data_IF_876192036079
#
_entry.id   IF_876192036079
#
_cell.length_a   1.000
_cell.length_b   1.000
_cell.length_c   1.000
_cell.angle_alpha   90.00
_cell.angle_beta   90.00
_cell.angle_gamma   90.00
#
_symmetry.space_group_name_H-M   'P 1'
#
loop_
_entity.id
_entity.type
_entity.pdbx_description
1 polymer ?
#
# COMPACT_ATOMS: atom_id res chain seq x y z
N UNK A 1 5.78 -15.28 14.14
CA UNK A 1 6.59 -15.24 13.12
C UNK A 1 7.04 -14.57 12.43
N UNK A 2 8.75 -14.06 12.12
CA UNK A 2 9.28 -13.13 11.67
C UNK A 2 10.42 -13.98 10.58
N UNK A 3 10.27 -13.41 9.54
CA UNK A 3 11.61 -14.05 8.54
C UNK A 3 12.68 -13.02 9.07
N UNK A 4 13.91 -13.77 9.04
CA UNK A 4 15.17 -13.66 9.21
C UNK A 4 15.92 -12.50 8.05
N UNK A 5 15.18 -13.06 6.95
CA UNK A 5 15.55 -12.12 5.72
C UNK A 5 14.21 -12.04 5.30
N UNK A 6 14.02 -10.62 4.63
CA UNK A 6 12.85 -10.46 3.98
C UNK A 6 12.56 -10.97 2.60
N UNK A 7 11.86 -11.14 1.77
CA UNK A 7 12.00 -10.69 0.14
C UNK A 7 12.13 -9.46 0.02
N UNK A 8 12.92 -9.31 -1.09
CA UNK A 8 13.01 -8.42 -1.91
C UNK A 8 12.63 -7.85 -2.96
N UNK A 9 12.40 -6.79 -3.68
CA UNK A 9 12.06 -6.68 -4.95
C UNK A 9 13.42 -5.65 -5.82
N UNK A 10 13.16 -5.84 -6.95
CA UNK A 10 14.26 -4.94 -7.33
C UNK A 10 13.61 -3.53 -7.65
N UNK A 11 14.89 -2.58 -7.63
CA UNK A 11 15.01 -1.27 -6.77
C UNK A 11 13.91 -0.45 -8.04
N UNK A 12 12.90 0.21 -7.56
CA UNK A 12 11.95 1.25 -7.49
C UNK A 12 10.67 0.89 -7.70
N UNK A 13 10.66 -0.67 -7.59
CA UNK A 13 9.28 -0.95 -7.91
C UNK A 13 8.55 -0.62 -6.19
N UNK A 14 9.03 -0.34 -5.80
CA UNK A 14 8.15 0.06 -4.15
C UNK A 14 8.03 1.72 -4.40
N UNK A 15 8.66 2.53 -5.42
CA UNK A 15 8.32 3.90 -5.51
C UNK A 15 6.76 4.17 -5.58
N UNK A 16 6.16 3.68 -6.24
CA UNK A 16 4.55 4.09 -6.89
C UNK A 16 3.84 3.82 -5.33
N UNK A 17 4.06 2.87 -4.72
CA UNK A 17 3.41 2.85 -3.47
C UNK A 17 3.91 3.78 -2.28
N UNK A 18 5.56 4.47 -2.31
CA UNK A 18 5.55 5.52 -1.26
C UNK A 18 5.07 6.50 -1.68
N UNK A 19 4.72 6.99 -3.47
CA UNK A 19 3.75 7.96 -3.51
C UNK A 19 3.08 8.04 -3.04
N UNK A 20 2.45 7.00 -2.81
CA UNK A 20 0.92 6.95 -2.16
C UNK A 20 0.68 7.34 -1.33
N UNK A 21 1.50 6.82 -0.61
CA UNK A 21 1.74 7.01 1.44
C UNK A 21 1.94 7.95 1.74
N UNK A 22 2.84 8.81 0.93
CA UNK A 22 2.75 10.61 0.65
C UNK A 22 1.72 11.48 0.56
N UNK A 23 1.00 11.21 -0.60
CA UNK A 23 -0.13 11.93 -0.76
C UNK A 23 -1.33 11.38 0.44
N UNK A 24 -1.48 10.24 1.12
CA UNK A 24 -2.21 9.63 2.11
C UNK A 24 -2.19 10.77 3.38
N UNK A 25 -0.44 11.25 3.63
CA UNK A 25 -0.37 12.12 4.86
C UNK A 25 -0.94 13.21 4.41
N UNK A 26 -0.74 14.10 3.03
CA UNK A 26 -1.03 15.23 2.85
C UNK A 26 -2.86 15.22 2.88
N UNK A 27 -3.23 14.49 3.06
CA UNK A 27 -4.83 14.03 3.29
C UNK A 27 -4.80 13.69 4.39
N UNK A 28 -4.22 13.52 5.67
CA UNK A 28 -4.66 13.27 6.66
C UNK A 28 -4.25 14.77 7.23
N UNK A 29 -2.96 15.34 6.91
CA UNK A 29 -3.02 16.75 7.15
C UNK A 29 -4.15 17.93 6.91
N UNK A 30 -4.32 17.76 5.49
CA UNK A 30 -5.67 18.66 5.72
C UNK A 30 -7.14 18.13 5.92
N UNK A 31 -6.96 16.84 6.72
CA UNK A 31 -8.52 16.16 7.47
C UNK A 31 -8.63 16.53 8.63
N UNK A 32 -7.39 16.76 9.59
CA UNK A 32 -7.09 16.99 10.84
C UNK A 32 -7.39 18.33 10.80
N UNK A 33 -7.37 19.37 9.95
CA UNK A 33 -7.58 21.27 9.64
C UNK A 33 -8.89 21.10 9.56
N UNK A 34 -9.69 20.59 8.48
CA UNK A 34 -11.11 20.50 8.94
C UNK A 34 -11.96 20.05 9.85
N UNK A 35 -10.95 19.58 10.83
CA UNK A 35 -11.76 18.91 12.49
C UNK A 35 -11.80 20.22 13.30
N UNK A 36 -10.68 20.91 12.76
CA UNK A 36 -10.79 21.87 13.70
C UNK A 36 -11.94 22.69 14.03
N UNK A 37 -12.18 23.08 15.83
CA UNK A 37 -13.28 23.93 15.34
C UNK A 37 -13.43 25.53 15.27
N UNK A 38 -12.21 26.11 15.38
CA UNK A 38 -12.34 27.39 14.90
C UNK A 38 -11.56 27.65 13.67
N UNK A 39 -12.14 27.05 12.45
CA UNK A 39 -11.43 27.11 11.36
C UNK A 39 -12.56 27.73 10.07
N UNK A 40 -11.86 29.02 9.96
CA UNK A 40 -12.96 30.03 8.72
C UNK A 40 -13.69 28.85 7.76
N UNK A 41 -14.87 29.38 7.35
CA UNK A 41 -15.64 28.60 6.48
C UNK A 41 -14.57 28.82 5.02
N UNK A 42 -14.34 30.09 4.96
CA UNK A 42 -13.56 30.22 3.35
C UNK A 42 -12.28 28.75 3.51
N UNK A 43 -11.40 28.83 4.62
CA UNK A 43 -10.46 27.71 4.77
C UNK A 43 -11.10 26.31 4.88
N UNK A 44 -12.31 25.95 5.08
CA UNK A 44 -12.76 24.75 5.43
C UNK A 44 -12.69 24.62 3.90
N UNK A 45 -13.81 25.07 2.83
CA UNK A 45 -14.43 25.14 1.38
C UNK A 45 -12.52 24.90 0.75
N UNK A 46 -12.14 25.75 0.68
CA UNK A 46 -10.16 25.55 0.38
C UNK A 46 -9.45 24.02 0.43
N UNK A 47 -9.68 24.08 1.30
CA UNK A 47 -8.85 22.41 2.52
C UNK A 47 -10.31 21.28 1.80
N UNK A 48 -11.05 21.68 1.54
CA UNK A 48 -11.93 20.51 0.83
C UNK A 48 -11.75 20.02 -0.80
N UNK A 49 -11.26 21.27 -1.21
CA UNK A 49 -11.73 21.47 -2.71
C UNK A 49 -10.01 20.76 -3.31
N UNK A 50 -8.90 21.17 -2.39
CA UNK A 50 -7.46 20.53 -2.12
C UNK A 50 -7.48 19.33 -2.13
N UNK A 51 -8.48 18.48 -0.86
CA UNK A 51 -8.67 17.36 -0.91
C UNK A 51 -9.35 16.47 -2.21
N UNK A 52 -10.15 17.17 -2.77
CA UNK A 52 -11.10 16.82 -4.06
C UNK A 52 -9.69 16.44 -5.44
N UNK A 53 -8.83 17.33 -5.35
CA UNK A 53 -8.03 17.31 -5.98
C UNK A 53 -6.76 16.08 -5.88
N UNK A 54 -6.66 15.45 -4.58
CA UNK A 54 -5.60 14.41 -4.08
C UNK A 54 -6.37 12.85 -4.30
N UNK A 55 -8.05 13.13 -3.72
CA UNK A 55 -8.62 11.49 -3.36
C UNK A 55 -9.62 11.69 -4.42
N UNK A 56 -9.58 10.63 -5.54
CA UNK A 56 -10.39 10.94 -6.82
C UNK A 56 -11.65 10.31 -6.19
N UNK A 57 -12.98 10.60 -7.02
CA UNK A 57 -14.24 9.75 -6.33
C UNK A 57 -14.62 8.33 -7.19
N UNK A 58 -15.23 7.75 -6.53
CA UNK A 58 -15.11 6.62 -6.80
C UNK A 58 -15.71 6.38 -8.50
N UNK A 59 -15.10 5.38 -9.06
CA UNK A 59 -15.96 5.39 -10.27
C UNK A 59 -17.33 4.60 -10.21
N UNK A 60 -18.25 5.55 -10.77
CA UNK A 60 -19.23 5.11 -11.05
C UNK A 60 -19.48 3.70 -11.75
N UNK A 61 -20.53 3.03 -11.06
CA UNK A 61 -20.88 1.62 -11.26
C UNK A 61 -20.49 1.12 -12.40
N UNK A 62 -20.28 1.55 -13.53
CA UNK A 62 -20.33 0.82 -14.94
C UNK A 62 -19.05 0.03 -15.20
N UNK A 63 -17.91 0.42 -13.98
CA UNK A 63 -16.75 -0.70 -14.30
C UNK A 63 -17.24 -1.95 -13.11
N UNK A 64 -17.95 -3.15 -13.27
CA UNK A 64 -18.66 -4.14 -12.55
C UNK A 64 -17.77 -4.99 -12.43
N UNK A 65 -16.36 -4.79 -12.65
CA UNK A 65 -15.14 -5.87 -12.94
C UNK A 65 -14.10 -5.92 -12.65
N UNK A 66 -13.99 -5.06 -10.97
CA UNK A 66 -12.69 -5.14 -10.52
C UNK A 66 -12.80 -5.96 -8.62
N UNK A 67 -13.99 -6.24 -8.22
CA UNK A 67 -13.79 -7.20 -7.53
C UNK A 67 -13.31 -8.23 -7.98
N UNK A 68 -11.90 -8.83 -7.43
CA UNK A 68 -11.44 -10.23 -7.51
C UNK A 68 -11.31 -11.09 -8.66
N UNK A 69 -11.17 -10.39 -9.58
CA UNK A 69 -10.40 -11.03 -10.93
C UNK A 69 -8.58 -10.29 -10.65
N UNK A 70 -7.77 -11.61 -10.87
CA UNK A 70 -6.67 -11.54 -11.40
C UNK A 70 -6.28 -10.79 -12.46
N UNK A 71 -5.70 -9.82 -11.82
CA UNK A 71 -5.32 -8.44 -12.30
C UNK A 71 -4.65 -9.58 -13.95
N UNK A 72 -4.97 -9.52 -15.03
CA UNK A 72 -4.49 -9.69 -16.34
C UNK A 72 -3.97 -8.33 -16.26
N UNK A 73 -2.73 -8.88 -15.89
CA UNK A 73 -1.36 -7.75 -16.10
C UNK A 73 -1.50 -6.94 -17.59
N UNK A 74 -2.05 -6.33 -18.17
CA UNK A 74 -2.74 -6.39 -19.63
C UNK A 74 -3.66 -4.32 -19.35
N UNK A 75 -3.46 -3.89 -18.45
CA UNK A 75 -3.64 -2.37 -18.69
C UNK A 75 -2.09 -1.76 -18.75
N UNK A 76 -2.42 -0.97 -20.08
CA UNK A 76 -1.35 -0.07 -20.70
C UNK A 76 -0.46 0.51 -19.15
N UNK A 77 0.41 0.59 -19.04
CA UNK A 77 0.48 0.60 -17.85
C UNK A 77 1.08 2.48 -18.23
N UNK A 78 -0.01 3.51 -18.09
CA UNK A 78 0.28 4.67 -17.67
C UNK A 78 0.81 4.99 -16.74
N UNK A 79 1.69 5.44 -17.35
CA UNK A 79 3.46 5.24 -15.82
C UNK A 79 2.55 6.26 -15.16
N UNK A 80 2.97 5.31 -13.62
CA UNK A 80 2.59 6.07 -12.36
C UNK A 80 3.36 7.04 -11.99
N UNK A 81 4.45 7.71 -13.12
CA UNK A 81 5.43 8.93 -13.18
C UNK A 81 4.47 10.18 -12.95
N UNK A 82 2.91 10.18 -13.35
CA UNK A 82 2.01 11.43 -13.03
C UNK A 82 0.97 11.21 -12.27
N UNK A 83 0.81 10.08 -11.52
CA UNK A 83 -0.63 9.93 -10.76
C UNK A 83 -0.37 11.05 -9.21
N UNK A 84 -1.27 12.17 -9.49
CA UNK A 84 -0.89 12.88 -8.35
C UNK A 84 -2.60 12.53 -7.63
N UNK A 85 -3.03 11.68 -7.84
CA UNK A 85 -4.43 11.13 -7.29
C UNK A 85 -4.00 9.93 -6.17
N UNK A 86 -4.74 9.67 -5.26
CA UNK A 86 -5.28 8.43 -4.59
C UNK A 86 -6.48 8.09 -4.54
N UNK A 87 -5.62 6.88 -4.51
CA UNK A 87 -7.39 5.57 -5.39
C UNK A 87 -7.12 4.85 -4.59
N UNK A 88 -8.29 3.77 -4.46
CA UNK A 88 -8.23 2.15 -3.91
C UNK A 88 -7.36 1.32 -5.28
N UNK A 89 -7.91 1.35 -6.07
CA UNK A 89 -7.43 0.60 -7.46
C UNK A 89 -5.74 1.02 -7.77
N UNK A 90 -5.45 2.25 -7.44
CA UNK A 90 -3.88 2.81 -8.14
C UNK A 90 -2.72 2.50 -6.79
N UNK A 91 -3.66 2.16 -5.86
CA UNK A 91 -2.90 2.06 -4.60
C UNK A 91 -2.66 0.30 -4.28
N UNK A 92 -3.96 -0.20 -5.20
CA UNK A 92 -3.89 -2.00 -5.18
C UNK A 92 -2.77 -2.17 -6.43
N UNK A 93 -2.59 -1.39 -7.27
CA UNK A 93 -1.85 -1.69 -8.39
C UNK A 93 -0.37 -1.33 -8.32
N UNK A 94 -0.41 0.13 -7.61
CA UNK A 94 0.85 0.05 -6.79
C UNK A 94 1.73 -0.65 -5.56
N UNK A 95 1.21 -1.57 -5.10
CA UNK A 95 1.69 -2.66 -4.20
C UNK A 95 1.57 -3.98 -5.01
N UNK A 96 0.88 -3.93 -5.59
CA UNK A 96 0.88 -5.40 -6.42
C UNK A 96 1.81 -5.20 -7.40
N UNK A 97 2.58 -4.59 -7.68
CA UNK A 97 4.03 -4.03 -8.23
C UNK A 97 5.38 -4.59 -7.84
N UNK A 98 5.09 -4.02 -6.54
CA UNK A 98 6.24 -4.83 -5.67
C UNK A 98 6.07 -6.09 -5.04
N UNK A 99 4.86 -6.79 -4.67
CA UNK A 99 4.28 -8.12 -4.68
C UNK A 99 4.71 -8.80 -5.41
N UNK A 100 4.55 -8.74 -6.56
CA UNK A 100 4.28 -9.51 -7.55
C UNK A 100 5.70 -9.75 -8.42
N UNK A 101 7.11 -8.62 -7.89
CA UNK A 101 8.37 -8.61 -7.89
C UNK A 101 9.14 -9.52 -6.87
N UNK A 102 8.57 -9.74 -5.78
CA UNK A 102 9.16 -10.36 -4.61
C UNK A 102 10.65 -11.40 -5.18
N UNK A 103 11.42 -11.32 -4.54
CA UNK A 103 12.81 -12.23 -5.16
C UNK A 103 12.87 -13.06 -3.74
N UNK A 104 13.22 -14.06 -3.91
CA UNK A 104 13.61 -14.50 -2.37
C UNK A 104 15.59 -14.63 -3.31
N UNK A 105 16.52 -14.20 -2.14
CA UNK A 105 17.32 -13.71 -2.44
C UNK A 105 18.24 -15.23 -2.06
N UNK A 106 19.37 -16.04 -3.07
CA UNK A 106 19.71 -17.05 -2.91
C UNK A 106 19.75 -18.34 -1.80
N UNK A 107 20.27 -17.26 -0.37
CA UNK A 107 20.20 -17.52 0.99
C UNK A 107 18.61 -18.16 0.95
N UNK A 108 19.20 -19.52 1.74
CA UNK A 108 17.46 -20.14 2.49
C UNK A 108 16.95 -19.27 3.06
N UNK A 109 15.92 -19.20 3.28
CA UNK A 109 14.93 -18.52 3.52
C UNK A 109 14.95 -18.96 5.01
N UNK A 110 15.13 -18.00 6.11
CA UNK A 110 15.22 -18.65 7.44
C UNK A 110 13.84 -17.83 8.42
N UNK A 111 13.53 -18.09 9.62
CA UNK A 111 12.57 -17.36 10.06
C UNK A 111 12.44 -17.70 11.50
N UNK A 112 12.03 -17.13 12.72
CA UNK A 112 12.46 -16.77 14.31
C UNK A 112 11.02 -17.30 14.24
N UNK A 113 10.80 -17.74 15.50
CA UNK A 113 9.60 -17.78 16.04
C UNK A 113 9.97 -16.56 17.68
N UNK A 114 9.30 -15.48 17.53
CA UNK A 114 9.74 -14.67 18.45
C UNK A 114 8.44 -14.89 20.15
N UNK A 115 7.76 -15.71 19.92
CA UNK A 115 6.42 -15.89 21.02
C UNK A 115 6.72 -17.53 21.38
N UNK A 116 7.83 -17.25 22.49
CA UNK A 116 8.12 -19.14 22.62
C UNK A 116 6.93 -19.85 23.32
N UNK A 117 5.69 -18.92 24.11
CA UNK A 117 4.59 -19.81 24.32
C UNK A 117 4.01 -20.51 23.36
N UNK A 118 4.02 -19.53 22.05
CA UNK A 118 3.16 -20.25 20.94
C UNK A 118 3.98 -21.03 20.53
N UNK A 119 5.20 -20.81 20.49
CA UNK A 119 6.07 -22.24 19.76
C UNK A 119 6.00 -23.30 20.37
N UNK A 120 6.50 -23.30 21.81
CA UNK A 120 5.64 -24.56 22.54
C UNK A 120 4.85 -24.95 22.47
N UNK A 121 3.31 -24.54 22.38
CA UNK A 121 2.38 -25.39 21.46
C UNK A 121 1.91 -25.59 20.42
N UNK A 122 2.81 -24.82 19.21
CA UNK A 122 2.40 -25.15 18.32
C UNK A 122 3.23 -26.72 18.05
N UNK A 123 4.61 -26.99 18.39
CA UNK A 123 5.27 -28.13 18.48
C UNK A 123 4.54 -29.31 18.90
N UNK A 124 4.09 -28.97 20.46
CA UNK A 124 3.06 -30.09 20.87
C UNK A 124 1.96 -30.62 19.94
N UNK A 125 0.86 -29.71 19.15
CA UNK A 125 0.22 -29.89 18.48
C UNK A 125 0.84 -30.67 17.05
N UNK A 126 1.57 -29.92 16.46
CA UNK A 126 1.46 -30.08 14.89
C UNK A 126 3.10 -31.00 14.38
N UNK A 127 4.25 -31.43 15.58
CA UNK A 127 5.14 -32.13 15.80
C UNK A 127 6.24 -31.50 14.64
N UNK A 128 6.56 -30.41 15.34
CA UNK A 128 7.04 -29.37 14.85
C UNK A 128 7.04 -27.70 14.57
N UNK A 129 7.70 -27.05 13.94
CA UNK A 129 7.43 -25.70 13.43
C UNK A 129 6.83 -25.71 11.87
N UNK A 130 6.29 -24.68 11.71
CA UNK A 130 6.15 -24.76 10.33
C UNK A 130 6.85 -24.47 9.01
N UNK A 131 7.22 -25.28 7.93
CA UNK A 131 7.65 -25.17 7.19
C UNK A 131 7.67 -23.85 6.44
N UNK A 132 9.51 -23.48 5.81
CA UNK A 132 9.54 -21.85 5.40
C UNK A 132 8.77 -21.36 4.47
N UNK A 133 7.90 -22.41 3.69
CA UNK A 133 7.09 -22.33 2.43
C UNK A 133 5.62 -21.71 2.76
N UNK A 134 5.77 -22.51 4.09
CA UNK A 134 4.45 -21.93 5.22
C UNK A 134 4.11 -20.61 5.36
N UNK A 135 5.49 -20.27 5.97
CA UNK A 135 5.67 -19.00 6.84
C UNK A 135 5.95 -17.90 5.50
N UNK A 136 6.34 -18.27 4.50
CA UNK A 136 6.35 -17.02 3.35
C UNK A 136 4.82 -17.08 2.72
N UNK A 137 4.07 -18.12 2.71
CA UNK A 137 2.97 -17.85 2.40
C UNK A 137 2.04 -17.04 3.22
N UNK A 138 2.21 -16.78 4.32
CA UNK A 138 1.79 -16.40 5.58
C UNK A 138 1.87 -14.93 5.49
N UNK A 139 3.00 -14.31 5.17
CA UNK A 139 3.58 -13.12 5.06
C UNK A 139 3.48 -12.18 4.00
N UNK A 140 3.05 -13.77 2.29
CA UNK A 140 2.21 -12.95 1.26
C UNK A 140 0.90 -12.51 1.69
N UNK A 141 0.10 -14.00 2.74
CA UNK A 141 -1.42 -13.44 3.13
C UNK A 141 -1.62 -12.16 3.74
N UNK A 142 -1.01 -11.81 4.20
CA UNK A 142 -0.56 -10.82 5.19
C UNK A 142 -0.62 -9.53 4.15
N UNK A 143 -0.04 -9.33 3.39
CA UNK A 143 0.12 -8.14 2.75
C UNK A 143 -0.66 -7.77 2.23
N UNK A 144 -1.38 -8.72 1.48
CA UNK A 144 -2.57 -8.77 0.42
C UNK A 144 -3.77 -8.50 1.32
N UNK A 145 -3.85 -8.92 2.92
CA UNK A 145 -4.79 -8.30 3.73
C UNK A 145 -4.39 -6.86 4.09
N UNK A 146 -3.46 -6.63 4.38
CA UNK A 146 -3.38 -4.96 4.38
C UNK A 146 -3.51 -4.28 3.34
N UNK A 147 -3.30 -4.43 1.96
CA UNK A 147 -3.49 -4.03 0.86
C UNK A 147 -4.53 -3.64 0.89
N UNK A 148 -5.86 -5.07 0.81
CA UNK A 148 -6.90 -4.76 1.11
C UNK A 148 -7.75 -3.74 1.46
N UNK A 149 -7.30 -4.21 3.09
CA UNK A 149 -8.33 -3.02 4.02
C UNK A 149 -7.81 -1.47 3.58
N UNK A 150 -6.67 -1.58 3.23
CA UNK A 150 -5.83 0.42 2.81
C UNK A 150 -6.59 0.56 1.82
N UNK A 151 -7.30 -0.21 0.46
CA UNK A 151 -8.01 -0.25 -0.24
C UNK A 151 -9.63 -0.18 -0.03
N UNK A 152 -9.89 -0.64 1.08
CA UNK A 152 -11.58 -0.03 1.71
C UNK A 152 -11.69 0.90 2.23
N UNK A 153 -10.91 1.25 3.13
CA UNK A 153 -10.57 2.62 3.82
C UNK A 153 -10.22 3.56 3.05
N UNK A 154 -10.07 3.77 1.77
CA UNK A 154 -9.79 4.23 0.76
C UNK A 154 -10.99 4.57 -0.40
N UNK A 155 -11.32 4.00 -0.37
CA UNK A 155 -13.06 3.80 -1.25
C UNK A 155 -13.93 4.61 0.06
N UNK A 156 -14.03 3.61 0.84
CA UNK A 156 -14.45 4.32 2.13
C UNK A 156 -14.75 5.98 2.35
N UNK A 157 -13.42 6.58 2.55
CA UNK A 157 -12.76 7.97 2.48
C UNK A 157 -13.12 8.89 1.31
N UNK A 158 -13.49 7.85 -0.02
CA UNK A 158 -13.67 8.99 -1.10
C UNK A 158 -15.12 8.91 -0.81
N UNK A 159 -16.43 7.66 -0.82
CA UNK A 159 -17.60 7.75 -1.00
C UNK A 159 -17.93 9.32 0.64
N UNK A 160 -17.34 9.46 1.24
CA UNK A 160 -17.89 10.50 2.40
C UNK A 160 -17.11 11.60 1.62
N UNK A 161 -16.08 11.97 1.34
CA UNK A 161 -15.67 13.24 0.56
C UNK A 161 -16.73 13.67 0.00
N UNK A 162 -17.15 12.61 -1.14
CA UNK A 162 -17.97 13.36 -2.48
C UNK A 162 -19.20 13.14 -1.91
N UNK A 163 -20.43 12.94 -0.48
CA UNK A 163 -21.14 12.64 0.20
C UNK A 163 -21.85 14.11 0.23
N UNK A 164 -22.94 14.37 0.25
CA UNK A 164 -23.62 15.78 0.42
C UNK A 164 -23.79 16.24 1.64
N UNK A 165 -22.79 15.92 2.65
CA UNK A 165 -23.15 16.15 4.14
C UNK A 165 -21.83 15.26 4.50
N UNK A 166 -20.80 15.87 4.59
CA UNK A 166 -19.37 15.40 4.90
C UNK A 166 -19.06 15.36 6.38
N UNK A 167 -19.04 13.95 7.10
CA UNK A 167 -18.34 14.03 8.14
C UNK A 167 -17.09 14.16 8.52
N UNK A 168 -16.23 15.37 8.64
CA UNK A 168 -15.13 15.42 8.86
C UNK A 168 -14.50 14.68 9.90
N UNK A 169 -14.99 13.89 10.46
CA UNK A 169 -14.67 13.36 11.90
C UNK A 169 -14.29 12.09 11.10
N UNK A 170 -15.06 11.33 10.41
CA UNK A 170 -14.81 9.87 9.95
C UNK A 170 -14.09 10.05 8.76
N UNK A 171 -14.37 11.42 7.72
CA UNK A 171 -13.57 11.08 6.95
C UNK A 171 -11.78 11.19 7.46
N UNK A 172 -11.65 11.53 8.64
CA UNK A 172 -10.12 12.23 9.35
C UNK A 172 -9.31 10.39 9.54
N UNK A 173 -10.96 9.79 9.95
CA UNK A 173 -10.62 8.55 11.06
C UNK A 173 -9.93 7.24 9.64
N UNK A 174 -11.11 6.94 8.29
CA UNK A 174 -11.06 6.67 7.67
C UNK A 174 -9.69 6.57 6.99
N UNK A 175 -8.75 7.69 6.50
CA UNK A 175 -7.18 8.21 6.09
C UNK A 175 -6.49 8.13 7.01
N UNK A 176 -6.59 7.54 8.20
CA UNK A 176 -5.60 7.62 9.80
C UNK A 176 -5.93 6.07 9.70
N UNK A 177 -6.77 5.38 9.26
CA UNK A 177 -6.76 3.85 9.33
C UNK A 177 -6.44 3.25 8.18
N UNK A 178 -6.27 4.23 7.42
CA UNK A 178 -5.46 3.58 5.90
C UNK A 178 -4.20 3.82 6.24
N UNK A 179 -3.73 4.83 6.66
CA UNK A 179 -2.16 4.49 6.87
C UNK A 179 -1.62 4.28 8.22
N UNK A 180 -2.74 3.87 8.69
CA UNK A 180 -2.03 2.38 10.01
C UNK A 180 -1.88 1.12 8.73
N UNK A 181 -2.82 1.06 8.40
CA UNK A 181 -2.55 -0.60 6.65
C UNK A 181 -1.35 0.00 6.19
N UNK A 182 -1.17 0.87 5.94
CA UNK A 182 -0.12 1.21 4.87
C UNK A 182 1.25 0.86 5.62
N UNK A 183 1.29 1.44 7.12
CA UNK A 183 2.71 1.12 7.84
C UNK A 183 2.64 -0.15 8.12
N UNK A 184 1.58 -0.94 8.19
CA UNK A 184 1.60 -2.63 8.28
C UNK A 184 2.33 -3.54 7.28
N UNK A 185 1.95 -2.68 6.41
CA UNK A 185 2.02 -3.53 4.56
C UNK A 185 4.00 -3.12 5.04
N UNK A 186 4.37 -1.83 4.98
CA UNK A 186 5.91 -1.37 5.06
C UNK A 186 6.19 -2.19 5.99
N UNK A 187 5.59 -2.45 6.83
CA UNK A 187 7.02 -3.09 8.28
C UNK A 187 6.59 -4.42 7.65
N UNK A 188 6.74 -4.99 6.46
CA UNK A 188 6.81 -6.39 6.23
C UNK A 188 8.11 -6.19 4.91
N UNK A 189 8.51 -5.25 4.82
CA UNK A 189 9.51 -4.40 3.45
C UNK A 189 10.50 -4.30 4.47
N UNK A 190 11.74 -4.37 4.00
CA UNK A 190 13.03 -4.06 4.86
C UNK A 190 13.16 -2.67 5.20
N UNK A 191 13.82 -2.11 6.47
CA UNK A 191 13.40 -0.97 6.60
C UNK A 191 14.92 -0.28 5.68
N UNK A 192 15.56 -0.85 5.46
CA UNK A 192 17.01 -0.22 4.56
C UNK A 192 16.49 -0.15 3.13
N UNK A 193 16.21 -0.81 2.58
CA UNK A 193 14.93 -0.84 1.48
C UNK A 193 13.65 0.72 1.33
N UNK A 194 13.09 0.68 2.23
CA UNK A 194 12.09 1.56 2.20
C UNK A 194 12.80 3.03 2.39
N UNK A 195 13.56 2.70 3.15
CA UNK A 195 14.59 4.28 3.34
C UNK A 195 15.11 4.90 2.07
N UNK A 196 15.51 3.64 1.06
CA UNK A 196 16.52 3.94 -0.12
C UNK A 196 15.66 4.28 -1.09
N UNK A 197 14.22 3.90 -0.93
CA UNK A 197 13.37 4.15 -2.06
C UNK A 197 12.48 5.38 -1.92
N UNK A 198 12.55 5.78 -0.62
CA UNK A 198 11.98 6.83 -0.02
C UNK A 198 12.33 7.92 -0.25
N UNK A 199 13.86 8.15 -0.44
CA UNK A 199 15.05 8.94 -0.51
C UNK A 199 14.73 9.45 -1.87
N UNK A 200 14.61 8.27 -2.88
CA UNK A 200 14.67 8.44 -4.50
C UNK A 200 13.15 9.24 -4.63
N UNK A 201 11.56 9.03 -4.21
CA UNK A 201 11.09 9.50 -4.17
C UNK A 201 10.66 11.08 -3.78
N UNK A 202 11.15 11.81 -3.01
CA UNK A 202 11.77 12.56 -2.25
C UNK A 202 12.40 13.15 -3.15
N UNK A 203 13.46 12.70 -3.82
CA UNK A 203 14.18 13.49 -5.23
C UNK A 203 13.87 13.43 -6.52
N UNK A 204 12.40 13.22 -6.31
CA UNK A 204 11.52 13.26 -8.00
C UNK A 204 11.49 12.03 -8.67
N UNK A 205 12.38 11.25 -8.33
CA UNK A 205 13.23 9.85 -9.12
C UNK A 205 11.26 9.23 -9.44
N UNK A 206 10.98 9.09 -11.05
CA UNK A 206 9.69 8.14 -11.17
C UNK A 206 10.33 7.06 -11.36
N UNK A 207 9.54 5.98 -10.84
CA UNK A 207 10.06 4.16 -11.41
C UNK A 207 10.20 4.18 -12.50
N UNK A 208 11.51 3.56 -13.67
CA UNK A 208 11.76 3.34 -14.47
C UNK A 208 10.50 2.10 -15.09
N UNK A 209 9.62 2.25 -15.33
CA UNK A 209 8.52 0.93 -15.74
C UNK A 209 9.09 0.75 -16.95
N UNK A 210 9.91 -0.68 -17.20
CA UNK A 210 10.09 -0.68 -18.89
C UNK A 210 8.74 -1.73 -19.51
N UNK A 211 8.14 -1.80 -20.53
CA UNK A 211 6.69 -1.65 -21.15
C UNK A 211 7.05 -3.09 -21.17
N UNK A 212 7.55 -3.97 -20.65
CA UNK A 212 7.34 -5.97 -20.68
C UNK A 212 7.25 -6.70 -19.98
N UNK A 213 5.61 -6.68 -19.32
CA UNK A 213 5.81 -7.77 -18.32
C UNK A 213 6.06 -9.38 -18.52
N UNK A 214 6.94 -9.34 -20.08
CA UNK A 214 7.49 -10.78 -20.28
C UNK A 214 8.65 -11.06 -19.94
N UNK A 215 9.52 -10.10 -19.84
CA UNK A 215 10.67 -9.69 -19.74
C UNK A 215 11.01 -10.08 -18.28
N UNK A 216 10.88 -10.54 -17.60
CA UNK A 216 11.62 -10.45 -16.09
C UNK A 216 12.48 -9.53 -15.86
N UNK A 217 12.56 -8.72 -15.07
CA UNK A 217 13.72 -7.99 -14.95
C UNK A 217 15.34 -8.04 -15.40
N UNK A 218 15.50 -7.34 -16.60
CA UNK A 218 16.74 -7.75 -16.89
C UNK A 218 17.69 -5.74 -16.65
N UNK A 219 18.75 -6.69 -15.40
CA UNK A 219 19.30 -5.30 -14.97
C UNK A 219 20.31 -4.68 -16.18
N UNK A 220 20.35 -3.44 -16.11
CA UNK A 220 21.08 -2.78 -17.30
C UNK A 220 22.19 -2.86 -17.03
N UNK A 221 23.07 -3.82 -17.74
CA UNK A 221 24.87 -4.30 -17.82
C UNK A 221 25.53 -3.27 -17.59
#
# INVERSE_FOLDING_TARGET
MVLTKKPTAPRGALIPALQQRILLEECISSSRSLVQPNQEVNDKNQILEKLKTIVAPLPDGTSTLFRQQPIKLGLEAEPFANQQYLQGNVVRVAMNLYTSNLRLENDLPSYTVTDPAWKKSYIRQNDGLPDIAKVLQADMDLRDLYRNSIVTYLDDASAELYSNDVDFVELNQLLVQAAEQFDLWLGRIDDAEVKVELQSVLEGKTPKIYKSYYAGFVPPK
#
